data_IF_128076813332
#
_entry.id   IF_128076813332
#
_cell.length_a   1.000
_cell.length_b   1.000
_cell.length_c   1.000
_cell.angle_alpha   90.00
_cell.angle_beta   90.00
_cell.angle_gamma   90.00
#
_symmetry.space_group_name_H-M   'P 1'
#
loop_
_entity.id
_entity.type
_entity.pdbx_description
1 polymer ?
#
# COMPACT_ATOMS: atom_id res chain seq x y z
N UNK A 1 17.24 -20.54 -33.35
CA UNK A 1 16.23 -21.15 -32.85
C UNK A 1 16.23 -20.74 -30.76
N UNK A 2 15.52 -20.79 -29.83
CA UNK A 2 14.67 -19.63 -30.49
C UNK A 2 14.80 -18.63 -29.59
N UNK A 3 14.82 -17.18 -29.39
CA UNK A 3 15.30 -16.61 -28.45
C UNK A 3 13.84 -15.81 -28.10
N UNK A 4 13.72 -16.71 -26.75
CA UNK A 4 12.28 -16.19 -25.77
C UNK A 4 12.26 -14.88 -25.88
N UNK A 5 11.50 -14.31 -26.22
CA UNK A 5 11.38 -12.60 -25.81
C UNK A 5 11.45 -12.27 -23.90
N UNK A 6 11.99 -12.11 -23.76
CA UNK A 6 12.50 -11.78 -22.13
C UNK A 6 11.11 -10.59 -22.16
N UNK A 7 10.62 -11.14 -21.22
CA UNK A 7 9.21 -10.55 -20.82
C UNK A 7 9.58 -8.68 -20.80
N UNK A 8 8.49 -8.04 -21.59
CA UNK A 8 8.70 -6.56 -20.70
C UNK A 8 9.16 -6.35 -19.45
N UNK A 9 10.16 -5.73 -19.41
CA UNK A 9 10.11 -5.75 -17.79
C UNK A 9 8.93 -4.94 -17.01
N UNK A 10 8.36 -5.39 -16.13
CA UNK A 10 7.26 -4.77 -15.92
C UNK A 10 7.61 -4.56 -14.49
N UNK A 11 7.79 -2.93 -14.65
CA UNK A 11 7.89 -2.09 -13.78
C UNK A 11 7.35 -1.93 -12.11
N UNK A 12 7.23 -3.18 -11.17
CA UNK A 12 5.96 -3.03 -10.37
C UNK A 12 6.40 -1.81 -9.48
N UNK A 13 7.01 -0.63 -9.62
CA UNK A 13 6.95 0.34 -8.50
C UNK A 13 6.13 1.20 -9.56
N UNK A 14 6.09 1.31 -11.07
CA UNK A 14 5.34 2.14 -11.83
C UNK A 14 3.96 1.65 -11.74
N UNK A 15 3.68 -0.27 -11.55
CA UNK A 15 2.37 -0.31 -12.05
C UNK A 15 1.45 -0.64 -10.32
N UNK A 16 2.64 -0.08 -9.18
CA UNK A 16 2.11 0.05 -7.52
C UNK A 16 1.92 1.65 -7.54
N UNK A 17 1.90 2.69 -8.31
CA UNK A 17 1.94 3.88 -8.00
C UNK A 17 0.45 4.20 -8.26
N UNK A 18 -0.20 4.97 -6.98
CA UNK A 18 -1.64 5.16 -6.81
C UNK A 18 -1.91 6.57 -7.77
N UNK A 19 -2.92 6.47 -8.89
CA UNK A 19 -3.53 7.31 -9.86
C UNK A 19 -3.79 8.79 -8.72
N UNK A 20 -4.13 10.40 -9.59
CA UNK A 20 -4.22 11.09 -8.53
C UNK A 20 -5.29 11.43 -8.39
N UNK A 21 -6.45 10.58 -9.64
CA UNK A 21 -7.84 10.54 -9.13
C UNK A 21 -8.14 9.12 -8.34
N UNK A 22 -7.37 8.76 -7.87
CA UNK A 22 -7.73 7.50 -6.84
C UNK A 22 -8.93 7.77 -5.82
N UNK A 23 -9.73 7.08 -5.60
CA UNK A 23 -10.64 7.87 -4.66
C UNK A 23 -10.30 7.18 -3.39
N UNK A 24 -10.62 8.03 -2.32
CA UNK A 24 -10.26 7.46 -0.87
C UNK A 24 -11.36 6.56 -0.50
N UNK A 25 -11.52 5.50 -0.06
CA UNK A 25 -12.35 4.47 0.04
C UNK A 25 -12.45 4.18 1.69
N UNK A 26 -11.40 4.46 2.45
CA UNK A 26 -11.32 3.99 3.92
C UNK A 26 -10.29 5.71 4.10
N UNK A 27 -10.83 6.53 5.50
CA UNK A 27 -10.17 7.14 6.03
C UNK A 27 -8.72 7.09 6.09
N UNK A 28 -8.11 8.00 6.23
CA UNK A 28 -6.52 8.43 5.83
C UNK A 28 -6.01 8.30 7.29
N UNK A 29 -5.26 7.61 8.13
CA UNK A 29 -5.02 8.19 9.41
C UNK A 29 -3.41 8.87 9.74
N UNK A 30 -3.52 9.52 10.68
CA UNK A 30 -2.59 10.41 10.74
C UNK A 30 -1.37 10.51 10.64
N UNK A 31 -0.55 8.58 10.92
CA UNK A 31 0.52 8.05 10.20
C UNK A 31 0.70 8.31 9.14
N UNK A 32 -0.15 8.27 8.28
CA UNK A 32 -0.29 7.61 6.67
C UNK A 32 -0.12 9.09 6.29
N UNK A 33 -0.67 9.93 6.88
CA UNK A 33 -0.90 11.66 5.97
C UNK A 33 0.90 12.31 6.49
N UNK A 34 1.23 11.66 7.44
CA UNK A 34 2.50 12.42 8.04
C UNK A 34 3.55 11.48 7.03
N UNK A 35 3.61 10.54 7.16
CA UNK A 35 4.13 9.63 5.10
C UNK A 35 4.63 10.28 4.81
N UNK A 36 3.12 10.53 3.73
CA UNK A 36 3.17 11.57 2.68
C UNK A 36 3.81 12.86 3.07
N UNK A 37 3.28 13.77 3.94
CA UNK A 37 4.29 14.65 4.12
C UNK A 37 5.66 14.57 4.86
N UNK A 38 6.49 13.63 4.62
CA UNK A 38 7.50 13.38 4.77
C UNK A 38 8.33 13.46 3.19
N UNK A 39 7.59 13.07 2.37
CA UNK A 39 8.19 12.71 1.14
C UNK A 39 7.42 14.02 0.19
N UNK A 40 6.70 14.71 0.97
CA UNK A 40 5.86 15.91 0.23
C UNK A 40 7.44 16.67 -0.40
N UNK A 41 6.93 17.39 -1.58
CA UNK A 41 7.59 18.60 -2.09
C UNK A 41 7.86 19.94 -0.71
N UNK A 42 8.67 20.53 -1.37
CA UNK A 42 8.54 22.02 -0.62
C UNK A 42 7.65 22.71 -0.56
N UNK A 43 6.89 23.06 -2.21
CA UNK A 43 5.55 23.65 -2.39
C UNK A 43 4.53 22.82 -1.36
N UNK A 44 4.37 21.70 -1.96
CA UNK A 44 3.32 20.99 -1.08
C UNK A 44 3.83 20.66 0.07
N UNK A 45 4.47 21.05 1.26
CA UNK A 45 4.73 21.22 2.27
C UNK A 45 3.72 22.44 3.04
N UNK A 46 4.04 23.65 2.12
CA UNK A 46 3.22 24.70 2.18
C UNK A 46 2.09 25.02 2.25
N UNK A 47 1.52 24.54 1.19
CA UNK A 47 0.27 24.62 0.55
C UNK A 47 -1.00 23.48 1.71
N UNK A 48 -0.82 22.69 2.30
CA UNK A 48 -1.17 22.16 2.65
C UNK A 48 -1.29 20.60 2.47
N UNK A 49 -1.91 19.57 3.46
CA UNK A 49 -2.47 18.58 2.72
C UNK A 49 -3.40 18.59 2.12
N UNK A 50 -3.69 18.82 0.71
CA UNK A 50 -4.68 18.18 -0.35
C UNK A 50 -4.53 17.18 -0.28
N UNK A 51 -5.41 16.41 -0.61
CA UNK A 51 -5.56 14.63 -1.28
C UNK A 51 -4.62 14.84 -2.43
N UNK A 52 -4.37 15.55 -3.12
CA UNK A 52 -3.29 15.24 -4.20
C UNK A 52 -1.96 15.16 -3.56
N UNK A 53 -1.94 16.04 -2.61
CA UNK A 53 -0.29 16.49 -2.29
C UNK A 53 -0.18 14.73 -1.54
N UNK A 54 -1.05 14.86 -1.01
CA UNK A 54 -0.93 13.32 -0.01
C UNK A 54 -0.77 11.96 -1.05
N UNK A 55 -1.62 11.40 -2.13
CA UNK A 55 -1.39 10.64 -3.39
C UNK A 55 0.41 11.25 -3.89
N UNK A 56 0.82 12.30 -4.15
CA UNK A 56 1.79 12.70 -4.79
C UNK A 56 3.23 11.99 -3.37
N UNK A 57 3.08 12.47 -2.22
CA UNK A 57 3.79 12.36 -1.34
C UNK A 57 3.80 10.15 -0.92
N UNK A 58 2.83 9.94 -0.78
CA UNK A 58 2.78 8.59 -1.12
C UNK A 58 3.33 7.67 -2.00
N UNK A 59 3.05 8.56 -2.98
CA UNK A 59 3.93 7.88 -4.43
C UNK A 59 5.66 7.94 -4.84
N UNK A 60 5.82 8.73 -3.85
CA UNK A 60 7.60 8.91 -3.35
C UNK A 60 7.97 8.43 -2.72
N UNK A 61 6.96 8.41 -1.35
CA UNK A 61 7.24 7.05 -0.44
C UNK A 61 7.34 5.33 -0.66
N UNK A 62 6.29 5.66 -2.05
CA UNK A 62 6.82 3.73 -2.48
C UNK A 62 7.63 4.03 -3.66
N UNK A 63 8.13 4.59 -4.38
CA UNK A 63 9.04 4.50 -5.04
C UNK A 63 10.31 4.58 -4.17
N UNK A 64 10.66 4.60 -2.89
CA UNK A 64 11.68 5.09 -1.86
C UNK A 64 11.89 3.57 -0.83
N UNK A 65 10.66 2.94 -1.61
CA UNK A 65 10.77 1.76 -0.33
C UNK A 65 10.88 0.25 -0.85
N UNK A 66 11.02 -0.66 -0.06
CA UNK A 66 11.58 -2.19 -0.32
C UNK A 66 10.33 -2.81 -0.87
N UNK A 67 10.39 -3.42 -1.43
CA UNK A 67 9.59 -4.44 -2.09
C UNK A 67 9.57 -5.67 -0.73
N UNK A 68 8.41 -6.06 -0.35
CA UNK A 68 8.85 -7.12 1.00
C UNK A 68 7.99 -8.32 0.73
N UNK A 69 7.15 -8.15 -0.30
CA UNK A 69 6.63 -9.69 -1.21
C UNK A 69 5.99 -9.14 -2.27
N UNK A 70 5.83 -10.20 -3.31
CA UNK A 70 5.39 -9.87 -4.41
C UNK A 70 5.06 -11.40 -5.47
N UNK A 71 3.88 -11.26 -5.94
CA UNK A 71 3.23 -12.54 -6.27
C UNK A 71 2.05 -12.07 -7.46
N UNK A 72 2.43 -12.55 -8.61
CA UNK A 72 1.66 -11.97 -9.82
C UNK A 72 1.30 -10.84 -10.15
N UNK A 73 0.11 -9.92 -9.73
CA UNK A 73 -0.19 -8.64 -10.01
C UNK A 73 -0.17 -8.18 -8.84
N UNK A 74 0.35 -8.65 -7.33
CA UNK A 74 -0.01 -8.43 -6.33
C UNK A 74 1.65 -8.01 -5.74
N UNK A 75 1.98 -6.85 -5.25
CA UNK A 75 2.84 -6.17 -4.38
C UNK A 75 3.06 -5.82 -2.99
N UNK A 76 3.94 -5.60 -2.21
CA UNK A 76 3.86 -5.41 -1.06
C UNK A 76 4.95 -4.16 -0.57
N UNK A 77 4.81 -3.07 -0.13
CA UNK A 77 6.35 -2.22 -0.23
C UNK A 77 6.15 -1.83 1.43
N UNK A 78 7.25 -2.04 1.82
CA UNK A 78 7.46 -1.75 3.29
C UNK A 78 7.94 0.04 3.14
N UNK A 79 6.88 1.04 2.92
CA UNK A 79 7.12 2.17 3.43
C UNK A 79 7.68 3.07 5.00
N UNK A 80 7.50 2.12 6.16
CA UNK A 80 7.79 2.20 7.19
C UNK A 80 8.39 1.33 7.83
N UNK A 81 8.92 0.90 9.41
CA UNK A 81 9.46 -0.94 9.59
C UNK A 81 7.77 -0.97 10.71
N UNK A 82 6.36 0.01 10.72
CA UNK A 82 5.54 -0.39 10.64
C UNK A 82 4.28 -0.31 10.29
N UNK A 83 4.60 0.63 8.38
CA UNK A 83 3.71 0.42 7.86
C UNK A 83 4.21 -0.27 6.40
N UNK A 84 3.06 -0.98 6.02
CA UNK A 84 3.36 -1.32 4.55
C UNK A 84 1.98 -0.72 3.53
N UNK A 85 2.40 -0.65 2.32
CA UNK A 85 1.37 -1.16 1.14
C UNK A 85 1.25 -2.31 0.74
N UNK A 86 -0.05 -2.54 0.37
CA UNK A 86 -0.42 -3.58 -0.72
C UNK A 86 -1.05 -2.91 -1.94
N UNK A 87 -0.49 -3.27 -3.01
CA UNK A 87 -1.02 -2.74 -4.66
C UNK A 87 -1.87 -4.19 -4.69
N UNK A 88 -2.79 -4.34 -5.20
CA UNK A 88 -3.35 -5.93 -5.86
C UNK A 88 -4.84 -5.52 -7.01
N UNK A 89 -5.24 -5.90 -7.58
CA UNK A 89 -6.23 -6.07 -8.26
C UNK A 89 -7.47 -6.84 -7.92
N UNK A 90 -8.36 -6.30 -7.26
CA UNK A 90 -9.44 -7.23 -7.15
C UNK A 90 -10.46 -6.31 -5.97
N UNK A 91 -11.31 -6.79 -5.43
CA UNK A 91 -12.37 -6.59 -5.11
C UNK A 91 -11.79 -6.86 -3.22
N UNK A 92 -10.47 -6.46 -3.03
CA UNK A 92 -9.86 -6.86 -1.71
C UNK A 92 -9.97 -5.75 -0.23
N UNK A 93 -11.17 -5.22 -0.52
CA UNK A 93 -11.95 -4.41 0.68
C UNK A 93 -13.08 -5.15 1.74
N UNK A 94 -13.33 -6.03 0.85
CA UNK A 94 -14.64 -6.73 1.43
C UNK A 94 -14.60 -7.66 2.47
N UNK A 95 -12.93 -7.87 2.67
CA UNK A 95 -12.37 -8.43 3.59
C UNK A 95 -12.31 -7.99 5.24
N UNK A 96 -12.39 -6.59 5.01
CA UNK A 96 -12.27 -5.36 6.37
C UNK A 96 -13.09 -6.00 7.26
N UNK A 97 -14.55 -6.45 7.22
CA UNK A 97 -15.49 -6.50 8.22
C UNK A 97 -15.38 -8.12 8.78
N UNK A 98 -14.75 -8.71 8.15
CA UNK A 98 -14.37 -9.96 8.61
C UNK A 98 -13.06 -10.15 9.39
N UNK A 99 -11.73 -9.12 9.02
CA UNK A 99 -10.68 -8.63 9.73
C UNK A 99 -11.19 -8.34 11.06
N UNK A 100 -12.29 -7.40 11.73
CA UNK A 100 -12.63 -6.88 12.70
C UNK A 100 -13.41 -7.64 13.25
N UNK A 101 -14.40 -8.81 12.79
CA UNK A 101 -14.74 -9.38 13.30
C UNK A 101 -13.60 -10.54 14.34
N UNK A 102 -12.42 -10.90 13.10
CA UNK A 102 -11.13 -11.89 13.77
C UNK A 102 -10.77 -11.27 15.03
N UNK A 103 -10.67 -9.81 14.96
CA UNK A 103 -9.96 -9.13 15.91
C UNK A 103 -11.11 -9.18 17.27
N UNK A 104 -12.14 -9.32 17.12
CA UNK A 104 -13.07 -9.13 17.83
C UNK A 104 -13.18 -10.64 18.88
N UNK A 105 -12.83 -11.78 17.96
CA UNK A 105 -13.10 -13.00 18.85
C UNK A 105 -11.67 -13.56 19.27
N UNK A 106 -10.71 -13.36 18.48
CA UNK A 106 -9.63 -13.50 18.72
C UNK A 106 -7.96 -12.67 18.76
N UNK A 107 -8.53 -11.45 20.04
CA UNK A 107 -7.47 -10.88 20.12
C UNK A 107 -6.23 -10.91 20.46
N UNK A 108 -5.41 -12.22 20.75
CA UNK A 108 -4.28 -12.77 20.82
C UNK A 108 -3.65 -13.42 19.29
N UNK A 109 -4.58 -13.18 18.22
CA UNK A 109 -3.85 -12.83 16.86
C UNK A 109 -3.62 -11.55 15.79
N UNK A 110 -2.18 -11.29 15.72
CA UNK A 110 -1.57 -10.16 15.51
C UNK A 110 -2.29 -10.17 14.00
N UNK A 111 -3.29 -9.07 13.39
CA UNK A 111 -4.38 -8.69 12.29
C UNK A 111 -3.54 -7.11 12.55
N UNK A 112 -3.16 -6.62 11.35
CA UNK A 112 -2.47 -5.53 10.42
C UNK A 112 -4.02 -4.79 10.83
N UNK A 113 -4.27 -3.29 11.32
CA UNK A 113 -4.98 -1.78 11.84
C UNK A 113 -4.81 -1.65 9.82
N UNK A 114 -5.60 -0.88 9.65
CA UNK A 114 -5.94 -0.46 8.10
C UNK A 114 -5.60 1.11 8.62
N UNK A 115 -4.86 1.73 7.57
CA UNK A 115 -4.28 3.29 7.64
C UNK A 115 -4.70 3.93 6.78
N UNK A 116 -5.45 2.99 5.46
CA UNK A 116 -6.13 4.00 4.55
C UNK A 116 -6.66 2.45 3.71
N UNK A 117 -7.05 3.69 2.24
CA UNK A 117 -7.92 2.71 1.18
C UNK A 117 -7.57 3.35 0.09
N UNK A 118 -7.07 3.45 -0.81
CA UNK A 118 -7.39 4.47 -2.08
C UNK A 118 -7.74 2.71 -3.28
N UNK A 119 -8.65 3.40 -3.98
CA UNK A 119 -9.04 2.64 -5.43
C UNK A 119 -8.90 3.75 -5.95
N UNK A 120 -8.78 2.94 -7.04
CA UNK A 120 -8.59 3.24 -8.75
C UNK A 120 -9.12 2.14 -9.94
N UNK A 121 -10.57 2.12 -10.03
CA UNK A 121 -11.05 1.29 -11.15
C UNK A 121 -10.70 -0.56 -10.25
N UNK A 122 -9.99 -1.13 -10.94
CA UNK A 122 -9.94 -2.38 -9.76
C UNK A 122 -8.80 -2.69 -8.81
N UNK A 123 -8.00 -1.75 -8.94
CA UNK A 123 -6.84 -1.54 -8.41
C UNK A 123 -7.01 -0.88 -6.67
N UNK A 124 -6.42 -1.94 -5.54
CA UNK A 124 -7.30 -1.13 -4.49
C UNK A 124 -5.10 -1.04 -3.86
N UNK A 125 -4.82 -0.07 -3.09
CA UNK A 125 -4.04 -0.02 -2.57
C UNK A 125 -4.79 0.58 -0.72
N UNK A 126 -3.85 -0.69 0.00
CA UNK A 126 -4.58 -1.20 1.00
C UNK A 126 -2.72 -0.55 2.14
N UNK A 127 -3.10 0.74 2.44
CA UNK A 127 -2.57 0.98 4.09
C UNK A 127 -2.68 0.34 5.40
N UNK A 128 -1.61 -0.45 5.79
CA UNK A 128 -1.47 -1.14 7.31
C UNK A 128 -0.91 -1.47 7.50
N UNK A 129 -0.88 -2.25 8.91
CA UNK A 129 0.64 -1.98 9.72
C UNK A 129 0.91 -3.27 9.39
N UNK A 130 2.86 -3.18 9.58
CA UNK A 130 3.06 -4.49 9.59
C UNK A 130 3.28 -5.09 10.66
N UNK A 131 2.54 -6.40 10.53
CA UNK A 131 3.20 -7.55 11.37
C UNK A 131 4.05 -8.15 11.64
N UNK A 132 5.08 -8.20 12.51
CA UNK A 132 6.06 -8.66 12.71
C UNK A 132 6.00 -10.38 12.41
N UNK A 133 7.05 -10.73 11.80
CA UNK A 133 6.99 -12.24 11.86
C UNK A 133 7.46 -12.95 10.63
N UNK A 134 7.59 -14.16 10.44
CA UNK A 134 8.41 -14.94 8.96
C UNK A 134 7.66 -15.36 8.38
N UNK A 135 7.58 -15.54 7.42
CA UNK A 135 5.90 -16.47 6.51
C UNK A 135 6.02 -17.80 7.30
N UNK A 136 5.40 -18.73 6.69
CA UNK A 136 5.16 -20.35 6.96
C UNK A 136 6.03 -20.77 5.86
N UNK A 137 6.35 -20.20 4.51
CA UNK A 137 6.71 -20.76 3.59
C UNK A 137 8.66 -20.96 3.38
N UNK A 138 9.15 -20.32 4.58
CA UNK A 138 10.55 -20.13 4.64
C UNK A 138 10.85 -21.57 6.21
N UNK A 139 10.09 -22.49 6.52
CA UNK A 139 10.00 -23.77 7.56
C UNK A 139 10.23 -25.11 6.72
#
# INVERSE_FOLDING_TARGET
MIGHPSTNDFDIYLSSKIPLDAKIFHSLSVDLVAIARCHASLDERVAGASPLAVIEGLNRAIAESDIIWELGSTAVFGLTPAIVMKAGYGSEIGYIPTMDYIKKLAPLVPLPDIHGIFQAGDLSYVFMTRVKGETLDHV
#
